data_IF_883484496915
#
_entry.id   IF_883484496915
#
_cell.length_a   1.000
_cell.length_b   1.000
_cell.length_c   1.000
_cell.angle_alpha   90.00
_cell.angle_beta   90.00
_cell.angle_gamma   90.00
#
_symmetry.space_group_name_H-M   'P 1'
#
loop_
_entity.id
_entity.type
_entity.pdbx_description
1 polymer ?
#
# COMPACT_ATOMS: atom_id res chain seq x y z
N UNK A 1 -14.62 -0.85 9.60
CA UNK A 1 -14.11 0.33 10.07
C UNK A 1 -12.67 0.61 11.40
N UNK A 2 -12.99 0.03 12.31
CA UNK A 2 -11.57 0.15 12.95
C UNK A 2 -10.55 -0.79 12.63
N UNK A 3 -10.23 -1.54 12.02
CA UNK A 3 -9.31 -2.14 11.04
C UNK A 3 -8.33 -1.06 10.33
N UNK A 4 -9.69 -0.51 9.66
CA UNK A 4 -8.90 0.97 8.53
C UNK A 4 -8.57 1.66 8.85
N UNK A 5 -8.74 2.17 10.41
CA UNK A 5 -8.01 3.09 11.07
C UNK A 5 -6.22 3.14 11.24
N UNK A 6 -6.25 1.76 11.62
CA UNK A 6 -4.98 1.27 11.63
C UNK A 6 -4.38 1.68 10.42
N UNK A 7 -4.99 1.02 8.97
CA UNK A 7 -4.24 1.41 7.66
C UNK A 7 -3.89 2.71 7.62
N UNK A 8 -5.02 3.77 7.93
CA UNK A 8 -4.98 5.47 7.92
C UNK A 8 -3.10 5.98 8.45
N UNK A 9 -2.87 5.65 9.58
CA UNK A 9 -1.69 5.61 10.17
C UNK A 9 0.01 5.54 9.24
N UNK A 10 -0.65 3.90 8.80
CA UNK A 10 0.46 3.50 7.63
C UNK A 10 0.41 4.31 6.83
N UNK A 11 -0.52 4.84 5.87
CA UNK A 11 -0.42 5.35 5.31
C UNK A 11 0.12 7.06 5.38
N UNK A 12 -0.62 7.87 6.46
CA UNK A 12 0.42 8.41 6.85
C UNK A 12 2.03 8.92 7.01
N UNK A 13 2.36 7.52 7.52
CA UNK A 13 4.03 7.14 7.93
C UNK A 13 4.61 7.14 6.31
N UNK A 14 3.87 6.38 5.53
CA UNK A 14 4.56 6.37 4.10
C UNK A 14 4.75 7.62 3.36
N UNK A 15 3.44 8.30 3.26
CA UNK A 15 3.27 9.57 2.27
C UNK A 15 4.30 10.68 3.28
N UNK A 16 4.24 10.84 4.37
CA UNK A 16 4.84 11.51 4.78
C UNK A 16 6.41 12.01 4.57
N UNK A 17 6.93 10.38 4.53
CA UNK A 17 8.31 10.65 3.76
C UNK A 17 8.62 11.44 2.51
N UNK A 18 7.41 11.80 1.39
CA UNK A 18 7.65 12.87 0.91
C UNK A 18 7.47 14.16 0.91
N UNK A 19 6.26 14.27 1.63
CA UNK A 19 6.27 15.68 1.76
C UNK A 19 7.20 16.55 3.01
N UNK A 20 7.81 16.24 3.78
CA UNK A 20 9.09 16.19 4.58
C UNK A 20 10.28 16.43 3.63
N UNK A 21 10.39 16.05 3.02
CA UNK A 21 11.94 15.79 2.06
C UNK A 21 12.49 17.11 1.45
N UNK A 22 11.53 18.19 1.46
CA UNK A 22 11.97 19.54 0.87
C UNK A 22 12.66 20.18 2.63
N UNK A 23 11.75 20.11 3.27
CA UNK A 23 12.19 20.65 4.91
C UNK A 23 13.69 19.82 5.09
N UNK A 24 13.19 18.22 5.72
CA UNK A 24 15.01 17.74 5.81
C UNK A 24 16.10 18.19 4.79
N UNK A 25 16.01 18.42 3.40
CA UNK A 25 16.88 19.03 2.66
C UNK A 25 17.57 20.31 2.74
N UNK A 26 17.18 20.94 3.14
CA UNK A 26 16.91 22.81 3.95
C UNK A 26 17.97 22.61 4.90
N UNK A 27 17.24 21.39 6.05
CA UNK A 27 17.93 22.03 7.48
C UNK A 27 19.41 20.85 6.98
N UNK A 28 19.75 20.15 5.91
CA UNK A 28 21.24 20.48 5.66
C UNK A 28 21.30 19.09 6.55
N UNK A 29 20.22 18.03 6.79
CA UNK A 29 20.50 16.65 7.09
C UNK A 29 21.47 15.80 6.68
N UNK A 30 21.20 15.93 4.91
CA UNK A 30 21.82 14.85 4.03
C UNK A 30 22.76 15.56 3.42
N UNK A 31 23.94 15.95 4.15
CA UNK A 31 25.04 16.23 3.64
C UNK A 31 26.32 15.18 3.92
N UNK A 32 27.11 14.90 2.60
CA UNK A 32 27.80 13.79 2.76
C UNK A 32 28.53 13.42 4.34
N UNK A 33 28.59 14.59 4.63
CA UNK A 33 29.12 14.53 6.09
C UNK A 33 28.62 13.55 7.58
N UNK A 34 27.26 14.69 7.06
CA UNK A 34 25.88 14.38 8.20
C UNK A 34 25.20 12.42 7.77
N UNK A 35 25.78 12.08 6.78
CA UNK A 35 24.73 10.60 6.40
C UNK A 35 25.98 9.70 6.49
N UNK A 36 27.01 10.03 6.94
CA UNK A 36 28.07 8.96 7.31
C UNK A 36 28.14 7.78 7.12
N UNK A 37 27.85 6.64 7.69
CA UNK A 37 28.08 5.38 6.55
C UNK A 37 27.49 5.17 5.38
N UNK A 38 26.31 5.95 5.55
CA UNK A 38 25.11 5.90 3.84
C UNK A 38 25.93 6.87 3.08
N UNK A 39 26.92 7.39 3.21
CA UNK A 39 27.73 8.00 2.23
C UNK A 39 28.46 7.23 1.80
N UNK A 40 29.26 6.23 2.04
CA UNK A 40 30.33 5.47 1.81
C UNK A 40 29.46 4.06 1.09
N UNK A 41 28.02 3.97 1.10
CA UNK A 41 27.34 3.13 -0.11
C UNK A 41 27.60 3.68 -1.19
N UNK A 42 28.43 4.25 -1.75
CA UNK A 42 29.21 5.16 -2.58
C UNK A 42 29.05 4.27 -4.01
N UNK A 43 28.46 3.09 -4.46
CA UNK A 43 28.45 2.56 -5.69
C UNK A 43 27.66 3.93 -6.69
N UNK A 44 26.69 4.39 -5.87
CA UNK A 44 25.63 5.54 -6.21
C UNK A 44 26.12 6.58 -5.86
N UNK A 45 26.44 8.16 -6.58
CA UNK A 45 26.58 9.54 -6.05
C UNK A 45 25.40 9.33 -5.42
N UNK A 46 24.65 9.03 -4.30
CA UNK A 46 23.67 9.34 -4.40
C UNK A 46 23.30 10.34 -3.51
N UNK A 47 21.67 11.30 -3.82
CA UNK A 47 21.47 12.37 -2.93
C UNK A 47 20.85 11.99 -1.90
N UNK A 48 21.40 12.60 -0.71
CA UNK A 48 21.16 12.58 1.05
C UNK A 48 19.23 12.03 1.00
N UNK A 49 18.51 12.14 -0.16
CA UNK A 49 17.21 12.22 0.37
C UNK A 49 17.03 10.75 -0.32
N UNK A 50 17.59 10.30 -1.22
CA UNK A 50 17.20 8.98 -1.65
C UNK A 50 17.96 8.33 -0.58
N UNK A 51 18.77 8.39 0.18
CA UNK A 51 19.28 7.01 1.18
C UNK A 51 17.86 7.12 2.11
N UNK A 52 17.07 7.99 2.56
CA UNK A 52 16.11 8.22 3.78
C UNK A 52 15.05 7.40 3.24
N UNK A 53 14.78 7.65 1.86
CA UNK A 53 13.35 6.54 0.79
C UNK A 53 13.63 5.08 0.68
N UNK A 54 15.18 5.32 0.68
CA UNK A 54 15.70 3.44 0.69
C UNK A 54 15.54 2.85 2.02
N UNK A 55 15.52 3.44 3.11
CA UNK A 55 15.75 3.16 4.34
C UNK A 55 14.20 2.71 4.55
N UNK A 56 13.67 3.73 4.16
CA UNK A 56 11.95 3.04 4.51
C UNK A 56 11.90 1.54 3.70
N UNK A 57 11.56 1.82 2.67
CA UNK A 57 11.47 0.68 1.94
C UNK A 57 12.13 -0.79 1.83
N UNK A 58 13.69 -0.55 2.22
CA UNK A 58 14.41 -1.44 2.32
C UNK A 58 14.33 -1.97 4.19
N UNK A 59 13.87 -1.21 5.25
CA UNK A 59 13.18 -1.72 6.10
C UNK A 59 11.99 -2.15 5.88
N UNK A 60 10.98 -1.65 5.30
CA UNK A 60 9.39 -2.50 4.97
C UNK A 60 9.89 -4.21 4.62
N UNK A 61 10.34 -4.12 3.42
CA UNK A 61 11.07 -5.22 2.67
C UNK A 61 11.72 -6.60 4.05
N UNK A 62 12.65 -5.88 4.76
CA UNK A 62 13.23 -6.84 5.99
C UNK A 62 11.93 -6.82 6.74
N UNK A 63 10.95 -6.41 7.21
CA UNK A 63 10.00 -6.31 8.06
C UNK A 63 8.82 -8.03 7.43
N UNK A 64 8.42 -7.39 6.40
CA UNK A 64 7.66 -8.08 5.24
C UNK A 64 8.73 -9.21 5.63
N UNK A 65 9.75 -10.00 5.01
CA UNK A 65 10.42 -11.17 5.16
C UNK A 65 10.68 -11.87 6.15
N UNK A 66 11.12 -11.43 6.98
CA UNK A 66 10.93 -11.60 8.68
C UNK A 66 10.74 -12.00 9.17
N UNK A 67 9.56 -11.12 9.28
CA UNK A 67 8.80 -11.09 10.06
C UNK A 67 7.04 -11.15 9.98
N UNK A 68 6.87 -11.48 8.86
CA UNK A 68 5.52 -11.78 7.82
C UNK A 68 4.69 -12.80 8.47
N UNK A 69 5.77 -14.12 8.80
CA UNK A 69 5.01 -15.20 9.54
C UNK A 69 4.86 -15.16 11.46
N UNK A 70 4.88 -13.68 12.15
CA UNK A 70 4.58 -13.84 13.30
C UNK A 70 3.35 -13.81 13.40
N UNK A 71 2.49 -13.48 12.73
CA UNK A 71 1.41 -13.00 12.70
C UNK A 71 0.51 -14.95 12.92
N UNK A 72 1.34 -15.63 12.02
CA UNK A 72 0.63 -16.74 12.18
C UNK A 72 0.85 -17.65 13.75
N UNK A 73 2.24 -17.26 14.53
CA UNK A 73 2.81 -17.80 15.43
C UNK A 73 2.36 -17.14 16.94
N UNK A 74 1.99 -16.11 17.04
CA UNK A 74 1.80 -15.06 18.14
C UNK A 74 0.15 -14.52 17.98
N UNK A 75 -0.62 -14.31 16.84
CA UNK A 75 -2.13 -14.40 16.88
C UNK A 75 -1.63 -12.83 15.75
N UNK A 76 -2.72 -12.47 15.06
CA UNK A 76 -3.04 -11.39 14.53
C UNK A 76 -3.39 -10.28 15.05
N UNK A 77 -3.87 -10.00 16.90
CA UNK A 77 -4.24 -8.85 17.17
C UNK A 77 -2.82 -8.91 17.95
N UNK A 78 -2.65 -9.32 18.70
CA UNK A 78 -0.90 -9.32 19.10
C UNK A 78 0.39 -8.77 17.82
N UNK A 79 0.78 -9.32 16.95
CA UNK A 79 1.41 -8.73 16.14
C UNK A 79 1.23 -7.59 15.40
N UNK A 80 -0.26 -7.11 15.63
CA UNK A 80 -0.70 -5.69 14.95
C UNK A 80 -0.41 -4.70 16.17
N UNK A 81 -0.70 -5.40 17.24
CA UNK A 81 -0.28 -3.94 18.31
C UNK A 81 1.14 -3.90 18.59
N UNK A 82 1.93 -4.65 18.55
CA UNK A 82 3.73 -4.67 18.93
C UNK A 82 4.05 -4.09 17.72
N UNK A 83 3.68 -4.41 16.39
CA UNK A 83 4.37 -3.66 14.66
C UNK A 83 3.95 -2.03 15.22
N UNK A 84 2.67 -1.77 15.17
CA UNK A 84 2.31 -0.61 15.91
C UNK A 84 3.08 0.18 16.86
N UNK A 85 3.10 -0.26 17.87
CA UNK A 85 4.33 -0.03 19.38
C UNK A 85 5.65 0.49 18.77
N UNK A 86 6.77 -0.63 17.73
CA UNK A 86 7.65 -0.72 17.44
C UNK A 86 7.75 0.76 16.36
N UNK A 87 6.75 0.52 15.55
CA UNK A 87 7.11 1.64 14.15
C UNK A 87 7.04 2.91 14.71
N UNK A 88 5.77 3.30 16.07
CA UNK A 88 5.67 4.56 16.35
C UNK A 88 6.81 5.06 17.30
N UNK A 89 7.16 3.77 18.07
CA UNK A 89 8.69 4.71 18.92
C UNK A 89 9.74 4.82 18.30
N UNK A 90 9.90 3.79 17.12
CA UNK A 90 10.76 4.67 16.22
C UNK A 90 11.23 5.78 15.53
N UNK A 91 9.81 6.22 15.09
CA UNK A 91 9.22 7.46 14.16
C UNK A 91 9.71 8.84 14.86
N UNK A 92 9.02 8.42 16.50
CA UNK A 92 9.14 9.20 17.06
C UNK A 92 10.80 9.60 17.74
N UNK A 93 11.13 8.71 17.88
CA UNK A 93 13.13 8.62 18.01
C UNK A 93 13.72 9.46 16.83
N UNK A 94 13.25 9.49 15.32
CA UNK A 94 13.91 9.82 14.64
C UNK A 94 13.23 11.11 14.56
N UNK A 95 12.40 11.68 15.01
CA UNK A 95 12.17 13.02 14.79
C UNK A 95 12.78 14.21 15.69
N UNK A 96 13.46 13.51 16.47
CA UNK A 96 14.32 14.54 17.44
C UNK A 96 16.07 13.97 17.19
N UNK A 97 16.38 13.39 15.86
CA UNK A 97 17.78 13.17 15.48
C UNK A 97 18.03 14.34 15.00
N UNK A 98 19.39 14.60 14.90
CA UNK A 98 20.32 15.66 14.30
C UNK A 98 21.05 15.14 12.98
N UNK A 99 21.13 14.41 12.60
CA UNK A 99 22.15 14.00 11.52
C UNK A 99 21.04 12.87 11.13
N UNK A 100 22.10 12.77 9.68
CA UNK A 100 21.13 11.82 8.63
C UNK A 100 20.91 10.26 8.86
N UNK A 101 22.43 10.21 9.25
CA UNK A 101 22.55 8.91 9.36
C UNK A 101 21.69 7.95 10.54
N UNK A 102 21.78 8.69 11.79
CA UNK A 102 20.52 8.49 12.92
C UNK A 102 19.01 8.45 12.31
N UNK A 103 19.15 9.38 11.37
CA UNK A 103 17.71 9.31 11.02
C UNK A 103 17.21 8.45 9.50
N UNK A 104 17.87 8.10 8.83
CA UNK A 104 18.48 6.28 8.23
C UNK A 104 18.20 5.65 8.72
N UNK A 105 18.62 5.29 10.01
CA UNK A 105 18.64 4.00 10.70
C UNK A 105 17.28 3.84 11.27
N UNK A 106 17.28 5.04 12.30
CA UNK A 106 15.58 4.72 12.83
C UNK A 106 14.38 4.76 11.62
N UNK A 107 14.32 5.43 10.61
CA UNK A 107 13.80 5.50 9.53
C UNK A 107 13.31 3.49 8.98
N UNK A 108 14.76 3.17 8.81
CA UNK A 108 15.24 1.38 8.44
C UNK A 108 14.02 0.93 10.00
N UNK A 109 14.57 0.93 11.28
CA UNK A 109 13.72 0.19 12.11
C UNK A 109 12.41 0.66 11.91
N UNK A 110 11.53 1.51 12.06
CA UNK A 110 10.35 2.21 11.58
C UNK A 110 9.62 1.22 10.68
N UNK A 111 10.69 1.47 9.36
CA UNK A 111 9.77 0.87 8.18
C UNK A 111 9.89 -0.88 8.14
N UNK A 112 10.50 -1.24 8.95
CA UNK A 112 10.42 -2.45 9.09
C UNK A 112 9.02 -3.14 10.32
N UNK A 113 9.23 -2.30 11.08
CA UNK A 113 7.51 -2.47 12.17
C UNK A 113 6.74 -1.83 10.81
N UNK A 114 6.81 -1.26 10.06
CA UNK A 114 5.33 -1.28 9.03
C UNK A 114 5.20 -2.50 8.20
N UNK A 115 6.23 -2.69 7.87
CA UNK A 115 6.64 -4.08 6.85
C UNK A 115 5.35 -4.90 7.78
N UNK A 116 6.05 -5.39 8.99
CA UNK A 116 5.10 -6.46 9.96
C UNK A 116 3.53 -5.95 9.70
N UNK A 117 3.33 -4.65 10.16
CA UNK A 117 1.87 -4.24 10.11
C UNK A 117 1.26 -4.63 8.75
N UNK A 118 1.86 -3.98 7.64
CA UNK A 118 1.20 -4.21 6.15
C UNK A 118 0.48 -5.51 6.04
N UNK A 119 1.58 -6.81 6.69
CA UNK A 119 1.32 -8.23 5.70
C UNK A 119 -0.49 -8.38 6.66
N UNK A 120 -0.43 -8.31 8.06
CA UNK A 120 -1.15 -8.57 9.22
C UNK A 120 -2.27 -7.33 9.15
N UNK A 121 -2.84 -6.06 8.77
CA UNK A 121 -3.98 -5.56 8.42
C UNK A 121 -4.40 -6.47 7.10
N UNK A 122 -3.90 -6.71 6.30
CA UNK A 122 -4.68 -7.63 5.23
C UNK A 122 -5.18 -8.57 5.56
N UNK A 123 -4.48 -9.49 5.98
CA UNK A 123 -4.99 -10.56 6.36
C UNK A 123 -6.05 -10.89 7.63
N UNK A 124 -5.56 -9.59 8.49
CA UNK A 124 -6.56 -9.65 9.66
C UNK A 124 -8.30 -8.85 8.59
N UNK A 125 -8.52 -8.26 7.59
CA UNK A 125 -9.54 -7.31 6.81
C UNK A 125 -10.03 -9.03 6.39
N UNK A 126 -9.16 -9.71 5.50
CA UNK A 126 -9.88 -10.81 4.88
C UNK A 126 -10.29 -11.91 5.82
N UNK A 127 -10.06 -11.71 6.92
CA UNK A 127 -10.44 -13.27 8.00
C UNK A 127 -11.73 -12.62 8.44
N UNK A 128 -11.55 -11.31 8.68
CA UNK A 128 -12.95 -10.83 9.74
C UNK A 128 -14.10 -10.69 8.43
N UNK A 129 -13.67 -10.15 7.32
CA UNK A 129 -14.78 -9.91 6.60
C UNK A 129 -15.35 -11.07 5.67
N UNK A 130 -16.85 -11.22 5.65
CA UNK A 130 -17.64 -12.44 4.56
C UNK A 130 -17.47 -12.22 2.98
N UNK A 131 -17.05 -13.80 2.48
CA UNK A 131 -15.96 -13.85 1.13
C UNK A 131 -17.30 -13.10 0.03
N UNK A 132 -18.18 -12.50 0.24
CA UNK A 132 -19.06 -11.85 -0.63
C UNK A 132 -18.85 -10.39 -0.37
N UNK A 133 -18.38 -9.88 0.76
CA UNK A 133 -18.27 -7.91 0.97
C UNK A 133 -16.94 -7.90 0.77
N UNK A 134 -15.40 -8.75 0.36
CA UNK A 134 -14.21 -8.57 0.93
C UNK A 134 -14.13 -7.80 -0.27
N UNK A 135 -15.03 -7.79 -1.35
CA UNK A 135 -14.10 -7.03 -2.61
C UNK A 135 -14.76 -5.13 -2.02
N UNK A 136 -15.58 -5.18 -1.88
CA UNK A 136 -16.29 -3.73 -0.97
C UNK A 136 -15.48 -3.22 -0.25
N UNK A 137 -15.24 -4.06 1.20
CA UNK A 137 -14.65 -3.48 2.14
C UNK A 137 -13.53 -3.44 1.96
N UNK A 138 -12.24 -3.92 1.24
CA UNK A 138 -11.07 -3.42 0.59
C UNK A 138 -10.95 -2.27 -0.15
N UNK A 139 -12.04 -1.89 -0.92
CA UNK A 139 -12.29 -0.63 -1.41
C UNK A 139 -12.46 0.29 -0.70
N UNK A 140 -13.15 0.13 0.16
CA UNK A 140 -13.95 1.43 1.76
C UNK A 140 -12.41 1.62 2.20
N UNK A 141 -11.51 0.40 2.82
CA UNK A 141 -10.58 0.30 3.23
C UNK A 141 -9.11 1.11 2.82
N UNK A 142 -9.37 1.00 1.32
CA UNK A 142 -8.23 1.56 0.71
C UNK A 142 -8.65 3.14 0.36
N UNK A 143 -10.06 3.39 0.04
CA UNK A 143 -10.26 4.87 0.40
C UNK A 143 -10.42 5.58 1.56
N UNK A 144 -10.08 4.92 3.11
CA UNK A 144 -10.35 5.58 4.19
C UNK A 144 -8.71 5.96 4.56
N UNK A 145 -7.51 4.57 3.84
CA UNK A 145 -6.48 5.10 3.96
C UNK A 145 -6.04 6.25 3.15
N UNK A 146 -6.54 6.32 2.04
CA UNK A 146 -5.75 7.28 1.15
C UNK A 146 -6.55 8.74 1.60
N UNK A 147 -7.86 8.93 2.33
CA UNK A 147 -8.15 10.17 2.95
C UNK A 147 -7.35 10.78 3.86
N UNK A 148 -5.98 9.81 4.36
CA UNK A 148 -5.32 10.59 5.06
C UNK A 148 -3.94 11.25 4.15
N UNK A 149 -4.08 11.31 3.14
CA UNK A 149 -2.88 11.77 2.08
C UNK A 149 -2.86 13.14 1.58
N UNK A 150 -3.78 13.78 1.55
CA UNK A 150 -4.42 15.22 1.55
C UNK A 150 -4.08 16.08 3.45
N UNK A 151 -4.19 15.36 4.19
CA UNK A 151 -4.28 15.56 5.60
C UNK A 151 -2.59 15.68 5.81
N UNK A 152 -1.95 14.68 5.41
CA UNK A 152 -0.41 14.76 5.71
C UNK A 152 0.60 16.37 4.69
N UNK A 153 -0.52 16.26 3.10
CA UNK A 153 0.06 16.84 2.42
C UNK A 153 -0.15 18.22 3.07
N UNK A 154 -1.60 18.73 3.75
CA UNK A 154 -1.79 20.23 4.32
C UNK A 154 -0.83 20.11 5.54
N UNK A 155 -0.63 19.30 6.43
CA UNK A 155 0.04 19.86 7.70
C UNK A 155 1.06 20.17 6.90
N UNK A 156 2.22 19.02 6.24
CA UNK A 156 3.54 19.84 5.54
C UNK A 156 3.49 20.92 4.66
N UNK A 157 2.34 21.32 4.13
CA UNK A 157 2.14 23.24 3.63
C UNK A 157 2.48 24.23 4.63
N UNK A 158 1.59 23.68 5.73
CA UNK A 158 1.23 24.31 6.97
C UNK A 158 2.75 24.46 7.97
N UNK A 159 3.59 23.41 8.02
CA UNK A 159 4.29 23.80 9.12
C UNK A 159 5.69 23.42 8.86
N UNK A 160 6.18 22.71 7.85
CA UNK A 160 7.43 22.69 7.10
C UNK A 160 7.83 23.81 6.45
N UNK A 161 7.30 24.95 5.65
CA UNK A 161 8.51 25.94 5.74
C UNK A 161 8.70 27.08 6.98
N UNK A 162 8.07 26.48 7.95
CA UNK A 162 7.67 27.53 9.58
C UNK A 162 8.80 26.69 10.44
N UNK A 163 9.08 27.37 11.71
CA UNK A 163 10.25 26.51 12.72
C UNK A 163 9.01 26.79 13.79
N UNK A 164 8.14 26.67 14.23
CA UNK A 164 6.95 26.77 15.41
C UNK A 164 8.10 26.28 16.36
N UNK A 165 7.95 27.43 17.78
CA UNK A 165 8.30 27.36 18.54
C UNK A 165 10.15 26.86 18.31
N UNK A 166 11.00 27.40 17.53
CA UNK A 166 12.24 27.02 17.10
C UNK A 166 12.54 25.53 16.71
N UNK A 167 11.76 24.53 16.83
CA UNK A 167 11.88 23.24 16.19
C UNK A 167 11.31 23.09 14.73
N UNK A 168 11.97 22.63 14.05
CA UNK A 168 12.01 22.33 12.42
C UNK A 168 10.62 21.65 11.91
N UNK A 169 9.92 22.65 11.20
CA UNK A 169 8.10 21.97 10.78
C UNK A 169 7.94 20.61 10.26
N UNK A 170 8.94 20.23 9.61
CA UNK A 170 8.92 18.48 9.53
C UNK A 170 8.75 17.61 10.70
N UNK A 171 9.71 17.83 11.40
CA UNK A 171 9.81 17.01 12.37
C UNK A 171 7.93 17.08 13.50
N UNK A 172 7.64 18.38 13.61
CA UNK A 172 6.23 18.39 13.60
C UNK A 172 5.02 17.41 12.83
N UNK A 173 5.29 17.60 11.92
CA UNK A 173 4.73 16.95 10.96
C UNK A 173 4.59 15.23 11.33
N UNK A 174 5.88 14.75 11.31
CA UNK A 174 6.54 13.38 11.93
C UNK A 174 5.86 12.86 13.46
N UNK A 175 5.42 13.93 14.16
CA UNK A 175 5.29 13.85 15.51
C UNK A 175 3.51 13.58 15.49
N UNK A 176 2.78 14.53 14.83
CA UNK A 176 1.68 14.42 15.17
C UNK A 176 1.58 13.10 13.87
N UNK A 177 1.96 12.34 13.12
CA UNK A 177 1.60 11.08 13.05
C UNK A 177 2.18 10.04 14.44
N UNK A 178 2.74 10.40 15.11
CA UNK A 178 3.02 9.19 15.89
C UNK A 178 1.77 9.84 17.00
N UNK A 179 1.06 10.51 17.29
CA UNK A 179 0.39 11.25 18.32
C UNK A 179 -0.96 10.50 17.62
N UNK A 180 -1.38 10.53 16.46
CA UNK A 180 -2.07 9.89 15.99
C UNK A 180 -2.30 8.64 16.03
N UNK A 181 -1.52 7.37 15.61
CA UNK A 181 -1.05 6.53 15.98
C UNK A 181 -1.11 6.35 17.50
N UNK A 182 -0.87 6.43 18.06
CA UNK A 182 -0.81 6.37 19.63
C UNK A 182 -2.29 6.61 19.94
N UNK A 183 -3.57 7.44 19.84
CA UNK A 183 -4.85 7.41 19.56
C UNK A 183 -5.25 6.41 18.94
N UNK A 184 -4.67 5.60 17.96
CA UNK A 184 -5.80 4.75 17.29
C UNK A 184 -5.12 3.42 17.52
N UNK A 185 -3.82 3.30 18.23
CA UNK A 185 -3.44 2.19 19.10
C UNK A 185 -4.54 2.32 20.57
N UNK A 186 -5.04 3.15 21.36
CA UNK A 186 -5.94 3.21 22.10
C UNK A 186 -7.10 2.40 22.28
N UNK A 187 -8.00 2.72 20.70
CA UNK A 187 -8.85 2.37 20.21
C UNK A 187 -8.94 1.53 19.70
N UNK A 188 -7.66 0.59 19.30
CA UNK A 188 -7.80 -0.72 18.69
C UNK A 188 -8.17 -1.94 19.90
N UNK A 189 -8.13 -1.42 21.14
CA UNK A 189 -7.99 -2.46 22.49
C UNK A 189 -9.51 -3.28 22.42
N UNK A 190 -10.34 -2.76 21.70
CA UNK A 190 -11.87 -3.37 21.34
C UNK A 190 -11.72 -4.41 20.24
N UNK A 191 -11.13 -4.22 19.33
CA UNK A 191 -10.78 -5.12 17.94
C UNK A 191 -10.63 -6.62 19.04
N UNK A 192 -11.41 -8.06 18.07
CA UNK A 192 -11.15 -9.04 18.55
C UNK A 192 -10.29 -9.75 18.21
N UNK A 193 -9.61 -10.79 18.62
CA UNK A 193 -8.38 -11.69 17.87
C UNK A 193 -9.31 -12.76 16.89
N UNK A 194 -8.20 -13.01 15.66
CA UNK A 194 -9.18 -14.01 14.38
C UNK A 194 -9.96 -14.74 14.81
N UNK A 195 -10.75 -15.66 14.69
CA UNK A 195 -11.71 -16.82 14.66
C UNK A 195 -10.66 -17.85 13.84
N UNK A 196 -10.66 -17.47 12.94
CA UNK A 196 -9.63 -18.39 12.14
C UNK A 196 -8.48 -18.68 12.69
N UNK A 197 -7.63 -17.93 13.81
CA UNK A 197 -6.30 -17.86 14.10
C UNK A 197 -6.41 -18.78 15.49
N UNK A 198 -7.56 -18.54 16.14
CA UNK A 198 -8.15 -19.24 17.52
C UNK A 198 -8.68 -20.77 17.30
N UNK A 199 -8.93 -20.75 16.42
CA UNK A 199 -9.08 -22.30 16.21
C UNK A 199 -8.35 -22.87 15.38
N UNK A 200 -7.11 -22.64 14.91
CA UNK A 200 -5.70 -23.04 14.53
C UNK A 200 -4.97 -23.63 15.75
N UNK A 201 -5.34 -22.81 17.10
CA UNK A 201 -4.38 -22.86 18.32
C UNK A 201 -5.22 -24.16 19.12
N UNK A 202 -6.57 -24.78 18.58
CA UNK A 202 -7.60 -25.06 19.29
C UNK A 202 -8.40 -24.59 20.46
N UNK A 203 -8.30 -23.36 20.15
CA UNK A 203 -9.48 -22.37 20.88
C UNK A 203 -10.76 -22.30 20.28
N UNK A 204 -11.65 -23.54 20.22
CA UNK A 204 -13.23 -23.39 19.93
C UNK A 204 -14.11 -22.41 20.51
N UNK A 205 -13.88 -22.34 21.39
CA UNK A 205 -14.91 -21.38 21.92
C UNK A 205 -15.17 -20.23 22.37
N UNK A 206 -13.82 -20.51 22.09
CA UNK A 206 -13.56 -18.51 22.17
C UNK A 206 -14.06 -17.95 20.30
N UNK A 207 -13.27 -18.63 19.33
CA UNK A 207 -13.67 -18.64 18.01
C UNK A 207 -15.10 -18.59 17.90
N UNK A 208 -15.99 -19.32 18.32
CA UNK A 208 -17.41 -19.22 18.39
C UNK A 208 -18.12 -18.26 18.71
N UNK A 209 -17.31 -18.00 20.20
CA UNK A 209 -18.08 -16.47 20.72
C UNK A 209 -17.99 -15.19 19.93
N UNK A 210 -16.71 -14.60 19.46
CA UNK A 210 -16.56 -13.68 18.61
C UNK A 210 -17.08 -13.91 16.99
N UNK A 211 -17.01 -14.76 16.63
CA UNK A 211 -18.23 -14.91 15.42
C UNK A 211 -19.37 -15.29 15.36
N UNK A 212 -19.93 -15.44 16.89
CA UNK A 212 -21.42 -15.05 17.14
C UNK A 212 -21.81 -13.80 17.19
N UNK A 213 -20.52 -13.17 17.77
CA UNK A 213 -20.68 -11.60 18.01
C UNK A 213 -20.93 -11.37 17.00
N UNK A 214 -20.15 -11.29 15.95
CA UNK A 214 -20.36 -10.69 14.28
C UNK A 214 -21.34 -10.70 13.37
N UNK A 215 -22.04 -12.26 13.76
CA UNK A 215 -22.97 -12.53 13.49
C UNK A 215 -24.14 -11.43 13.61
N UNK A 216 -24.43 -11.57 14.88
CA UNK A 216 -25.20 -10.75 15.58
C UNK A 216 -25.30 -9.44 15.20
N UNK A 217 -24.02 -8.60 15.04
CA UNK A 217 -24.07 -7.28 14.72
C UNK A 217 -24.37 -7.03 13.58
N UNK A 218 -24.37 -8.43 12.23
CA UNK A 218 -24.64 -8.26 10.83
C UNK A 218 -26.13 -8.10 11.07
N UNK A 219 -26.63 -8.86 11.71
CA UNK A 219 -28.21 -9.10 11.75
C UNK A 219 -28.95 -8.14 12.58
N UNK A 220 -28.35 -7.36 13.70
CA UNK A 220 -28.75 -5.98 13.89
C UNK A 220 -29.15 -4.71 13.22
N UNK A 221 -27.59 -4.78 12.10
CA UNK A 221 -27.90 -3.60 11.17
C UNK A 221 -28.65 -4.07 10.04
N UNK A 222 -29.21 -5.19 9.96
CA UNK A 222 -29.74 -5.82 8.42
C UNK A 222 -31.27 -5.46 9.00
N UNK A 223 -31.53 -5.74 10.34
CA UNK A 223 -33.04 -4.97 11.03
C UNK A 223 -33.06 -4.13 10.84
N UNK A 224 -32.18 -2.88 11.35
CA UNK A 224 -32.44 -1.81 11.27
C UNK A 224 -32.62 -0.75 9.52
N UNK A 225 -32.21 -1.64 8.83
CA UNK A 225 -31.56 -1.40 7.10
C UNK A 225 -33.32 -2.05 6.87
N UNK A 226 -34.03 -2.86 6.91
CA UNK A 226 -35.13 -3.50 6.58
C UNK A 226 -36.31 -2.57 6.72
N UNK A 227 -36.02 -1.45 8.63
CA UNK A 227 -37.43 -0.33 8.68
C UNK A 227 -37.07 0.48 7.86
N UNK A 228 -36.19 0.75 7.12
CA UNK A 228 -36.18 2.17 6.42
C UNK A 228 -36.04 1.62 4.80
N UNK A 229 -36.51 0.61 4.16
CA UNK A 229 -36.65 0.24 2.55
C UNK A 229 -37.80 -0.08 1.98
N UNK A 230 -37.65 0.33 1.06
CA UNK A 230 -39.33 0.30 0.21
C UNK A 230 -39.78 -1.76 0.14
N UNK A 231 -40.89 -1.67 -0.03
CA UNK A 231 -41.53 -2.83 -0.67
C UNK A 231 -41.26 -3.86 -1.34
N UNK A 232 -40.29 -3.41 -2.08
CA UNK A 232 -39.50 -4.46 -3.79
C UNK A 232 -38.14 -5.08 -3.33
N UNK A 233 -37.60 -4.69 -2.05
CA UNK A 233 -36.41 -5.38 -1.68
C UNK A 233 -36.63 -6.94 -0.88
N UNK A 234 -37.64 -7.28 -0.41
CA UNK A 234 -38.02 -7.56 0.49
C UNK A 234 -37.81 -9.37 -0.03
N UNK A 235 -38.45 -9.43 -1.48
CA UNK A 235 -38.66 -10.65 -2.58
C UNK A 235 -37.23 -11.18 -3.06
N UNK A 236 -36.31 -10.31 -3.34
CA UNK A 236 -34.61 -10.59 -3.43
C UNK A 236 -33.86 -11.39 -2.36
N UNK A 237 -34.64 -10.92 -1.37
CA UNK A 237 -33.83 -11.61 -0.40
C UNK A 237 -33.88 -12.63 0.25
N UNK A 238 -35.64 -13.12 0.39
CA UNK A 238 -35.95 -14.47 0.32
C UNK A 238 -34.77 -15.65 -0.19
N UNK A 239 -34.74 -15.33 -1.56
CA UNK A 239 -34.44 -16.34 -1.96
C UNK A 239 -32.70 -16.74 -2.10
N UNK A 240 -32.08 -15.76 -1.05
CA UNK A 240 -30.47 -16.26 -0.58
C UNK A 240 -30.38 -16.47 1.06
N UNK A 241 -31.52 -16.92 1.46
CA UNK A 241 -31.36 -18.02 2.52
C UNK A 241 -31.55 -19.23 2.76
N UNK A 242 -30.58 -20.08 1.63
CA UNK A 242 -31.08 -21.71 1.75
C UNK A 242 -30.10 -21.71 3.30
N UNK A 243 -30.57 -22.75 3.76
CA UNK A 243 -30.17 -23.43 4.95
C UNK A 243 -28.94 -23.39 5.28
N UNK A 244 -27.88 -22.92 5.84
CA UNK A 244 -26.20 -23.41 6.13
C UNK A 244 -26.32 -24.99 6.62
N UNK A 245 -25.40 -25.61 5.26
CA UNK A 245 -25.48 -27.34 5.97
C UNK A 245 -25.14 -27.15 7.15
N UNK A 246 -26.05 -28.51 8.13
CA UNK A 246 -25.37 -29.00 9.38
C UNK A 246 -23.65 -28.84 9.83
N UNK A 247 -23.28 -27.96 11.04
CA UNK A 247 -21.79 -28.32 11.15
C UNK A 247 -21.23 -28.85 11.15
N UNK A 248 -21.93 -30.03 11.64
CA UNK A 248 -20.57 -31.46 11.16
C UNK A 248 -20.63 -32.08 9.86
N UNK A 249 -21.49 -31.53 8.66
CA UNK A 249 -20.94 -31.48 7.21
C UNK A 249 -19.74 -30.60 7.02
N UNK A 250 -20.08 -29.32 7.54
CA UNK A 250 -19.05 -28.19 7.54
C UNK A 250 -17.73 -28.90 8.23
N UNK A 251 -17.83 -29.40 9.41
CA UNK A 251 -16.18 -29.73 10.28
C UNK A 251 -15.54 -31.02 9.40
N UNK A 252 -16.40 -31.61 8.64
CA UNK A 252 -16.13 -33.18 7.87
C UNK A 252 -15.49 -32.10 6.54
N UNK A 253 -15.89 -31.21 5.89
CA UNK A 253 -15.32 -30.87 4.46
C UNK A 253 -14.22 -29.80 5.32
N UNK A 254 -14.11 -29.09 5.87
CA UNK A 254 -13.04 -28.23 6.45
C UNK A 254 -11.72 -29.19 7.12
N UNK A 255 -12.22 -30.68 7.92
CA UNK A 255 -11.31 -31.42 7.72
C UNK A 255 -10.46 -31.92 6.66
N UNK A 256 -10.90 -32.22 5.73
CA UNK A 256 -10.99 -32.84 4.86
C UNK A 256 -9.71 -31.73 3.54
N UNK A 257 -10.04 -30.19 3.79
CA UNK A 257 -9.65 -29.29 3.09
C UNK A 257 -8.58 -28.97 4.33
N UNK A 258 -7.96 -28.81 5.27
CA UNK A 258 -7.10 -28.88 6.13
C UNK A 258 -5.91 -30.03 6.16
N UNK A 259 -6.34 -31.19 5.69
CA UNK A 259 -5.28 -32.23 5.46
C UNK A 259 -4.78 -32.19 3.93
N UNK A 260 -5.61 -31.77 2.44
CA UNK A 260 -5.48 -31.21 1.55
C UNK A 260 -4.82 -30.13 1.15
N UNK A 261 -4.36 -29.84 1.88
CA UNK A 261 -3.56 -28.38 1.74
C UNK A 261 -1.85 -29.12 2.24
N UNK A 262 -1.35 -29.82 1.32
CA UNK A 262 -0.14 -29.95 0.94
C UNK A 262 0.86 -28.38 1.00
N UNK A 263 1.49 -28.23 1.57
CA UNK A 263 1.99 -26.95 1.70
C UNK A 263 2.84 -26.61 0.38
N UNK A 264 1.99 -25.71 -0.12
CA UNK A 264 2.35 -25.39 -1.61
C UNK A 264 4.00 -24.88 -1.62
N UNK A 265 4.80 -25.71 -2.60
CA UNK A 265 5.92 -25.24 -2.38
C UNK A 265 6.32 -23.89 -3.44
N UNK A 266 7.28 -23.02 -2.87
CA UNK A 266 8.02 -22.09 -3.79
C UNK A 266 8.00 -22.22 -5.05
N UNK A 267 8.97 -23.90 -5.25
CA UNK A 267 9.17 -24.15 -6.62
C UNK A 267 7.90 -24.20 -7.67
N UNK A 268 6.70 -24.67 -7.20
CA UNK A 268 5.59 -24.81 -8.16
C UNK A 268 5.20 -23.16 -8.78
N UNK A 269 5.93 -22.51 -7.96
CA UNK A 269 5.61 -21.00 -9.13
C UNK A 269 6.41 -21.26 -10.59
N UNK A 270 7.15 -21.47 -10.58
CA UNK A 270 8.56 -21.99 -11.48
C UNK A 270 8.09 -22.92 -12.36
N UNK A 271 7.05 -24.11 -11.94
CA UNK A 271 6.95 -24.65 -12.79
C UNK A 271 6.49 -24.44 -14.17
N UNK A 272 6.63 -25.01 -15.40
CA UNK A 272 6.57 -25.03 -16.65
C UNK A 272 5.33 -24.01 -17.14
N UNK A 273 4.12 -24.58 -16.49
CA UNK A 273 2.84 -23.74 -16.72
C UNK A 273 2.79 -22.50 -15.94
N UNK A 274 3.41 -21.96 -14.68
CA UNK A 274 3.36 -20.82 -13.98
C UNK A 274 4.37 -20.16 -14.03
N UNK A 275 5.62 -20.47 -14.32
CA UNK A 275 6.81 -19.60 -14.57
C UNK A 275 6.75 -18.27 -15.47
N UNK A 276 6.08 -18.25 -16.62
CA UNK A 276 5.41 -17.43 -17.81
C UNK A 276 4.64 -16.11 -16.87
N UNK A 277 3.83 -16.30 -16.08
CA UNK A 277 2.99 -15.77 -15.02
C UNK A 277 3.88 -15.06 -14.30
N UNK A 278 4.25 -16.09 -13.40
CA UNK A 278 5.26 -15.65 -12.36
C UNK A 278 6.27 -14.53 -12.62
N UNK A 279 7.07 -14.71 -14.04
CA UNK A 279 8.22 -13.86 -14.39
C UNK A 279 7.12 -12.64 -14.77
N UNK A 280 6.25 -12.78 -15.43
CA UNK A 280 5.77 -11.26 -16.49
C UNK A 280 4.94 -10.41 -15.15
N UNK A 281 4.38 -11.46 -13.85
CA UNK A 281 4.29 -10.42 -12.81
C UNK A 281 5.13 -9.56 -11.67
N UNK A 282 6.14 -10.54 -11.74
CA UNK A 282 7.25 -10.05 -11.31
C UNK A 282 8.04 -8.97 -11.96
N UNK A 283 8.01 -8.84 -13.33
CA UNK A 283 8.72 -7.57 -14.09
C UNK A 283 7.63 -6.58 -14.03
N UNK A 284 6.29 -6.93 -13.98
CA UNK A 284 5.54 -5.86 -13.63
C UNK A 284 5.27 -4.77 -12.69
N UNK A 285 5.61 -5.84 -11.68
CA UNK A 285 5.68 -5.61 -9.49
C UNK A 285 6.81 -4.60 -10.11
N UNK A 286 7.92 -4.87 -10.41
CA UNK A 286 9.72 -3.74 -10.16
C UNK A 286 8.60 -2.55 -11.13
N UNK A 287 8.45 -2.88 -12.21
CA UNK A 287 7.99 -1.46 -13.20
C UNK A 287 7.05 -0.35 -13.29
N UNK A 288 5.92 -1.24 -12.12
CA UNK A 288 5.03 -0.44 -11.98
C UNK A 288 5.10 0.44 -10.53
N UNK A 289 5.71 -0.04 -9.69
CA UNK A 289 6.64 0.53 -8.56
C UNK A 289 7.28 1.59 -8.37
N UNK A 290 8.27 1.72 -9.51
CA UNK A 290 9.13 2.84 -10.04
C UNK A 290 8.00 3.71 -10.40
N UNK A 291 7.39 3.56 -11.19
CA UNK A 291 6.62 4.59 -11.54
C UNK A 291 5.74 5.52 -10.02
N UNK A 292 4.89 4.45 -9.33
CA UNK A 292 4.00 5.22 -8.21
C UNK A 292 5.32 5.56 -7.51
N UNK A 293 6.23 5.24 -6.72
CA UNK A 293 6.78 5.57 -5.86
C UNK A 293 7.64 6.71 -6.31
N UNK A 294 8.46 6.13 -7.20
CA UNK A 294 9.32 7.32 -8.07
C UNK A 294 8.82 8.65 -8.67
N UNK A 295 7.59 8.77 -8.42
CA UNK A 295 6.55 9.95 -8.67
C UNK A 295 6.16 10.29 -7.14
N UNK A 296 5.57 9.85 -6.84
CA UNK A 296 4.49 10.15 -5.33
C UNK A 296 5.48 10.30 -4.17
N UNK A 297 6.61 9.93 -4.06
CA UNK A 297 7.77 10.02 -2.91
C UNK A 297 8.33 11.39 -3.32
N UNK A 298 8.35 11.42 -4.27
CA UNK A 298 9.64 12.71 -5.19
C UNK A 298 8.67 13.70 -5.14
N UNK A 299 7.38 14.03 -5.40
CA UNK A 299 6.74 15.09 -5.99
C UNK A 299 6.94 16.33 -5.33
N UNK A 300 7.07 16.64 -3.83
CA UNK A 300 7.33 18.13 -3.80
C UNK A 300 9.04 18.29 -3.99
N UNK A 301 9.80 17.35 -4.06
CA UNK A 301 11.02 17.32 -4.43
C UNK A 301 11.52 18.00 -5.69
N UNK A 302 10.48 16.78 -7.43
CA UNK A 302 10.40 17.52 -8.07
C UNK A 302 9.94 18.67 -8.30
N UNK A 303 8.93 19.03 -8.00
CA UNK A 303 8.56 20.56 -7.96
C UNK A 303 9.73 21.43 -7.47
N UNK A 304 10.22 21.14 -6.65
CA UNK A 304 11.33 22.23 -5.97
C UNK A 304 12.66 22.10 -7.27
N UNK A 305 13.05 20.98 -7.51
CA UNK A 305 13.86 21.26 -8.62
C UNK A 305 13.86 21.79 -9.97
N UNK A 306 12.07 21.87 -10.21
CA UNK A 306 11.96 23.00 -11.08
C UNK A 306 11.89 24.86 -10.85
N UNK A 307 12.51 24.92 -9.44
CA UNK A 307 12.63 26.35 -9.46
C UNK A 307 11.14 26.89 -8.47
N UNK A 308 10.37 26.23 -8.25
CA UNK A 308 9.35 26.42 -7.63
C UNK A 308 9.67 26.20 -5.98
N UNK A 309 9.26 27.26 -5.45
CA UNK A 309 9.69 27.65 -4.08
C UNK A 309 9.20 26.29 -2.70
N UNK A 310 9.62 26.12 -1.87
CA UNK A 310 9.45 25.52 -0.97
C UNK A 310 8.13 25.41 -0.54
N UNK A 311 7.28 26.51 -0.50
CA UNK A 311 6.01 26.73 -0.22
C UNK A 311 4.97 26.36 -0.86
N UNK A 312 5.25 26.86 -2.09
CA UNK A 312 4.43 26.65 -3.61
C UNK A 312 4.31 24.71 -3.93
N UNK A 313 5.79 24.19 -3.85
CA UNK A 313 5.90 23.01 -4.09
C UNK A 313 5.26 22.27 -2.87
N UNK A 314 5.26 22.65 -1.89
CA UNK A 314 4.28 21.94 -1.14
C UNK A 314 2.51 22.21 -1.36
N UNK A 315 2.26 23.23 -1.60
CA UNK A 315 0.94 23.62 -2.13
C UNK A 315 0.08 23.21 -3.06
N UNK A 316 1.22 22.79 -4.49
CA UNK A 316 1.10 21.74 -5.19
C UNK A 316 1.42 20.68 -5.39
N UNK A 317 1.87 20.15 -4.48
CA UNK A 317 1.64 18.77 -3.71
C UNK A 317 0.46 18.08 -3.16
N UNK A 318 -0.26 19.22 -2.09
CA UNK A 318 -1.41 19.05 -1.13
C UNK A 318 -2.44 19.09 -2.51
N UNK A 319 -2.85 20.15 -3.65
CA UNK A 319 -3.89 19.93 -4.22
C UNK A 319 -3.70 18.55 -5.24
N UNK A 320 -2.55 17.98 -5.52
CA UNK A 320 -2.20 17.02 -6.44
C UNK A 320 -3.07 15.21 -5.31
N UNK A 321 -2.54 15.50 -3.88
CA UNK A 321 -2.90 14.66 -2.75
C UNK A 321 -4.33 14.60 -2.91
N UNK A 322 -5.27 15.72 -3.54
CA UNK A 322 -6.41 15.37 -3.02
C UNK A 322 -7.26 14.25 -4.36
N UNK A 323 -6.67 14.41 -5.25
CA UNK A 323 -6.70 12.91 -5.84
C UNK A 323 -6.95 11.55 -5.54
N UNK A 324 -5.98 11.54 -4.40
CA UNK A 324 -5.67 10.11 -4.03
C UNK A 324 -6.90 9.17 -2.96
N UNK A 325 -7.80 9.66 -2.29
CA UNK A 325 -9.07 9.31 -2.16
C UNK A 325 -10.18 8.64 -3.38
N UNK A 326 -9.83 10.13 -4.30
CA UNK A 326 -10.83 10.02 -5.63
C UNK A 326 -10.59 8.67 -6.48
N UNK A 327 -9.05 8.05 -6.55
CA UNK A 327 -8.85 7.17 -7.58
C UNK A 327 -9.78 6.12 -7.12
N UNK A 328 -9.83 5.19 -6.02
CA UNK A 328 -10.44 4.32 -5.14
C UNK A 328 -11.83 4.44 -5.29
N UNK A 329 -12.34 5.23 -5.27
CA UNK A 329 -14.15 5.28 -5.56
C UNK A 329 -14.53 5.09 -7.46
N UNK A 330 -13.36 6.05 -7.73
CA UNK A 330 -13.54 5.81 -9.39
C UNK A 330 -13.04 4.50 -9.98
N UNK A 331 -11.99 3.65 -9.25
CA UNK A 331 -12.39 1.92 -9.52
C UNK A 331 -13.22 1.62 -9.16
N UNK A 332 -14.16 1.55 -8.22
CA UNK A 332 -15.16 0.48 -7.97
C UNK A 332 -16.53 1.15 -9.48
N UNK A 333 -16.45 2.05 -9.82
CA UNK A 333 -17.78 2.51 -11.15
C UNK A 333 -16.98 1.90 -12.01
N UNK A 334 -15.51 1.71 -12.71
CA UNK A 334 -15.17 0.88 -13.98
C UNK A 334 -14.25 -0.26 -13.71
N UNK A 335 -14.51 -0.92 -12.67
CA UNK A 335 -13.80 -2.21 -12.31
C UNK A 335 -14.19 -3.68 -13.24
N UNK A 336 -15.74 -3.58 -12.96
CA UNK A 336 -16.09 -4.52 -14.00
C UNK A 336 -16.91 -4.71 -15.21
N UNK A 337 -16.60 -2.95 -15.98
CA UNK A 337 -17.08 -2.75 -17.12
C UNK A 337 -15.84 -2.52 -18.15
N UNK A 338 -14.69 -2.35 -17.68
CA UNK A 338 -13.05 -2.97 -18.83
C UNK A 338 -12.31 -4.17 -18.84
N UNK A 339 -12.05 -4.83 -19.50
CA UNK A 339 -11.09 -5.86 -18.99
C UNK A 339 -9.72 -5.21 -18.45
N UNK A 340 -9.40 -5.89 -17.15
CA UNK A 340 -8.14 -5.25 -16.07
C UNK A 340 -6.77 -5.33 -17.07
N UNK A 341 -6.75 -6.38 -17.74
CA UNK A 341 -5.52 -5.89 -19.14
C UNK A 341 -5.44 -4.57 -19.33
N UNK A 342 -6.68 -4.09 -19.85
CA UNK A 342 -6.53 -3.07 -20.79
C UNK A 342 -6.62 -1.76 -19.78
N UNK A 343 -7.18 -1.90 -18.58
CA UNK A 343 -7.35 -1.40 -17.53
C UNK A 343 -5.59 -0.30 -17.09
N UNK A 344 -4.96 -1.97 -16.79
CA UNK A 344 -3.82 -1.91 -16.12
C UNK A 344 -2.56 -0.82 -17.07
N UNK A 345 -2.64 -1.18 -18.83
CA UNK A 345 -1.84 -1.10 -19.94
C UNK A 345 -2.30 0.60 -20.12
N UNK A 346 -3.91 1.08 -20.18
CA UNK A 346 -4.23 2.53 -20.32
C UNK A 346 -3.56 3.25 -18.89
N UNK A 347 -3.58 2.44 -18.24
CA UNK A 347 -3.15 3.54 -16.74
C UNK A 347 -1.73 3.75 -16.58
N UNK A 348 -1.03 2.52 -17.22
CA UNK A 348 0.68 2.90 -17.71
C UNK A 348 1.05 3.82 -18.24
N UNK A 349 0.32 3.68 -19.41
CA UNK A 349 0.42 4.59 -20.49
C UNK A 349 0.01 6.00 -20.08
N UNK A 350 -0.85 6.42 -19.24
CA UNK A 350 -1.20 7.75 -19.16
C UNK A 350 -0.47 8.11 -18.19
N UNK A 351 0.30 7.27 -16.73
CA UNK A 351 1.02 7.42 -16.33
C UNK A 351 2.60 8.01 -17.07
N UNK A 352 2.83 7.35 -17.81
CA UNK A 352 3.95 7.59 -18.42
C UNK A 352 3.94 9.29 -19.64
N UNK A 353 2.75 9.12 -20.01
CA UNK A 353 2.11 10.35 -20.50
C UNK A 353 2.15 11.25 -19.97
N UNK A 354 1.59 11.24 -18.41
CA UNK A 354 1.42 12.14 -17.45
C UNK A 354 3.38 13.00 -17.21
N UNK A 355 3.66 12.35 -16.95
CA UNK A 355 5.29 11.95 -16.63
C UNK A 355 6.11 12.77 -17.44
N UNK A 356 6.58 12.76 -18.54
CA UNK A 356 6.76 13.19 -19.90
C UNK A 356 6.27 14.51 -20.02
N UNK A 357 5.01 14.35 -19.70
CA UNK A 357 4.48 16.18 -20.48
C UNK A 357 4.57 16.82 -19.09
N UNK A 358 4.75 16.52 -17.88
CA UNK A 358 5.40 17.18 -16.20
C UNK A 358 6.83 17.47 -16.36
N UNK A 359 7.42 16.59 -16.99
CA UNK A 359 8.75 17.22 -17.36
C UNK A 359 9.18 18.28 -18.59
N UNK A 360 8.40 18.58 -18.70
CA UNK A 360 8.23 19.92 -20.12
C UNK A 360 7.11 21.21 -19.56
N UNK A 361 6.40 20.55 -18.44
CA UNK A 361 5.36 21.81 -17.39
C UNK A 361 6.15 23.02 -17.56
N UNK A 362 5.78 24.24 -17.62
CA UNK A 362 6.31 25.61 -16.97
C UNK A 362 5.17 26.04 -16.09
N UNK A 363 3.87 26.23 -16.59
CA UNK A 363 2.85 26.95 -15.66
C UNK A 363 2.65 25.60 -14.39
N UNK A 364 1.94 26.42 -13.60
CA UNK A 364 1.65 25.82 -11.95
C UNK A 364 0.27 24.65 -12.50
N UNK A 365 -0.51 25.55 -13.33
CA UNK A 365 -1.90 25.01 -13.79
C UNK A 365 -1.80 23.28 -14.39
N UNK A 366 -0.90 23.63 -15.40
CA UNK A 366 -0.08 22.40 -15.91
C UNK A 366 -0.15 21.16 -14.87
N UNK A 367 1.80 21.87 -13.91
CA UNK A 367 2.24 20.65 -12.96
C UNK A 367 1.02 19.89 -12.26
N UNK A 368 -0.10 20.95 -11.35
CA UNK A 368 -1.08 20.31 -11.20
C UNK A 368 -2.12 19.15 -11.47
N UNK A 369 -2.50 19.55 -13.21
CA UNK A 369 -3.40 18.80 -13.56
C UNK A 369 -2.57 17.33 -14.16
N UNK A 370 -1.10 17.52 -14.23
CA UNK A 370 -0.76 16.26 -14.74
C UNK A 370 -0.05 15.21 -13.91
N UNK A 371 -0.20 16.25 -12.67
CA UNK A 371 -0.07 15.53 -11.28
C UNK A 371 -1.31 14.67 -10.97
N UNK A 372 -2.45 15.30 -11.10
CA UNK A 372 -3.81 14.48 -10.46
C UNK A 372 -3.57 13.56 -11.89
N UNK A 373 -3.63 14.04 -12.92
CA UNK A 373 -3.87 13.11 -14.15
C UNK A 373 -3.19 11.68 -13.72
N UNK A 374 -1.84 11.82 -13.26
CA UNK A 374 -0.45 10.67 -13.01
C UNK A 374 -1.35 10.14 -11.52
N UNK A 375 -1.37 10.10 -10.78
CA UNK A 375 -1.78 10.02 -9.45
C UNK A 375 -3.59 9.21 -9.56
N UNK A 376 -4.26 9.66 -10.61
CA UNK A 376 -5.58 9.25 -10.83
C UNK A 376 -5.48 8.06 -11.56
N UNK A 377 -4.71 8.30 -12.50
CA UNK A 377 -4.03 6.59 -13.22
C UNK A 377 -3.43 5.38 -12.67
N UNK A 378 -2.51 6.10 -11.68
CA UNK A 378 -1.86 5.52 -10.72
C UNK A 378 -2.83 4.62 -10.09
N UNK A 379 -3.82 5.25 -9.40
CA UNK A 379 -4.62 4.07 -8.59
C UNK A 379 -5.89 3.16 -8.80
N UNK A 380 -6.34 3.91 -10.43
CA UNK A 380 -7.14 3.25 -11.27
C UNK A 380 -6.31 1.71 -11.75
N UNK A 381 -5.14 2.05 -12.01
CA UNK A 381 -4.26 0.72 -12.35
C UNK A 381 -4.08 0.42 -11.45
N UNK A 382 -3.38 0.73 -9.98
CA UNK A 382 -3.36 -0.29 -8.73
C UNK A 382 -4.51 -1.34 -8.56
N UNK A 383 -5.75 -0.37 -8.50
CA UNK A 383 -7.07 -1.32 -8.07
C UNK A 383 -6.83 -2.57 -9.37
N UNK A 384 -6.95 -2.23 -10.24
CA UNK A 384 -7.12 -3.31 -11.80
C UNK A 384 -5.91 -4.62 -11.62
N UNK A 385 -4.62 -4.38 -10.84
CA UNK A 385 -3.79 -5.21 -10.93
C UNK A 385 -3.84 -5.60 -9.87
N UNK A 386 -4.19 -5.41 -8.46
CA UNK A 386 -4.34 -6.10 -7.48
C UNK A 386 -5.42 -7.10 -7.48
N UNK A 387 -6.60 -7.76 -8.25
CA UNK A 387 -7.51 -8.53 -8.71
C UNK A 387 -7.04 -9.43 -10.19
N UNK A 388 -5.97 -8.49 -10.81
CA UNK A 388 -5.61 -9.11 -11.85
C UNK A 388 -4.81 -10.25 -11.52
N UNK A 389 -4.09 -9.88 -11.01
CA UNK A 389 -2.66 -11.04 -10.12
C UNK A 389 -3.10 -11.91 -9.12
N UNK A 390 -4.60 -11.60 -8.59
CA UNK A 390 -4.84 -12.22 -7.87
C UNK A 390 -5.92 -13.67 -8.96
N UNK A 391 -6.37 -13.47 -9.90
CA UNK A 391 -6.80 -14.45 -10.86
C UNK A 391 -5.95 -15.42 -11.88
N UNK A 392 -4.54 -15.00 -12.03
CA UNK A 392 -3.91 -15.73 -12.68
C UNK A 392 -2.86 -17.01 -11.88
N UNK A 393 -3.47 -16.96 -10.55
CA UNK A 393 -2.93 -18.65 -10.47
C UNK A 393 -3.93 -19.24 -9.79
N UNK A 394 -4.12 -20.75 -9.30
CA UNK A 394 -4.72 -21.56 -8.92
C UNK A 394 -5.33 -21.00 -7.34
N UNK A 395 -6.68 -20.98 -6.76
CA UNK A 395 -6.57 -21.10 -5.26
C UNK A 395 -5.69 -21.64 -4.28
N UNK A 396 -5.17 -23.03 -4.82
CA UNK A 396 -4.19 -23.73 -3.87
C UNK A 396 -3.06 -23.08 -3.42
N UNK A 397 -2.02 -22.49 -4.38
CA UNK A 397 -0.61 -21.69 -4.88
C UNK A 397 -0.77 -19.96 -4.63
N UNK A 398 -2.33 -19.22 -4.80
CA UNK A 398 -2.55 -17.69 -4.88
C UNK A 398 -1.95 -17.45 -4.19
N UNK A 399 -2.04 -17.10 -2.66
CA UNK A 399 -1.75 -16.59 -1.64
C UNK A 399 0.09 -16.66 -2.14
N UNK A 400 0.47 -17.60 -2.19
CA UNK A 400 2.03 -17.51 -2.07
C UNK A 400 2.27 -16.85 -3.58
N UNK A 401 2.21 -16.83 -4.73
CA UNK A 401 2.14 -16.45 -5.78
C UNK A 401 2.09 -15.02 -5.91
N UNK A 402 1.05 -14.34 -5.39
CA UNK A 402 0.51 -13.12 -4.95
C UNK A 402 1.62 -12.53 -3.87
N UNK A 403 1.97 -13.23 -3.24
CA UNK A 403 2.95 -12.81 -2.45
C UNK A 403 4.66 -12.47 -2.24
N UNK A 404 4.65 -13.90 -3.45
CA UNK A 404 6.32 -13.61 -4.01
C UNK A 404 6.34 -12.62 -5.52
N UNK A 405 5.19 -12.50 -6.08
CA UNK A 405 5.60 -11.28 -7.02
C UNK A 405 5.45 -9.90 -6.51
N UNK A 406 4.13 -9.53 -5.63
CA UNK A 406 4.56 -8.34 -4.97
C UNK A 406 5.41 -8.23 -4.20
N UNK A 407 6.37 -9.13 -3.57
CA UNK A 407 7.78 -8.72 -2.70
C UNK A 407 8.45 -7.83 -3.20
N UNK A 408 8.48 -8.18 -5.20
CA UNK A 408 9.17 -7.43 -5.58
C UNK A 408 9.23 -5.75 -5.77
N UNK A 409 8.01 -5.63 -5.31
CA UNK A 409 7.36 -3.86 -5.62
C UNK A 409 8.39 -3.46 -4.66
N UNK A 410 8.87 -3.81 -3.14
CA UNK A 410 9.19 -3.43 -2.12
C UNK A 410 10.18 -3.45 -2.63
N UNK A 411 11.05 -4.14 -3.02
CA UNK A 411 12.56 -4.45 -3.00
C UNK A 411 12.62 -3.59 -4.22
N UNK A 412 11.80 -3.43 -5.33
CA UNK A 412 12.36 -2.54 -6.41
C UNK A 412 11.90 -1.02 -5.73
N UNK A 413 11.02 -0.52 -4.80
CA UNK A 413 10.73 1.06 -4.54
C UNK A 413 12.02 1.18 -3.79
N UNK A 414 12.54 0.39 -2.77
CA UNK A 414 13.99 0.65 -2.06
C UNK A 414 15.04 1.30 -3.10
N UNK A 415 15.15 0.37 -4.02
CA UNK A 415 16.16 1.16 -5.24
C UNK A 415 15.90 2.17 -6.18
N UNK A 416 14.36 2.00 -6.55
CA UNK A 416 13.94 3.59 -7.38
C UNK A 416 14.03 4.78 -6.50
N UNK A 417 14.30 4.71 -4.77
CA UNK A 417 14.46 6.24 -4.08
C UNK A 417 15.50 6.32 -4.68
N UNK A 418 17.05 5.66 -4.45
CA UNK A 418 18.32 5.83 -4.67
C UNK A 418 18.72 6.23 -6.14
N UNK A 419 18.08 5.54 -7.61
CA UNK A 419 18.20 6.09 -8.98
C UNK A 419 17.42 7.27 -9.05
N UNK A 420 16.33 7.53 -8.61
CA UNK A 420 15.58 8.66 -8.79
C UNK A 420 16.35 9.92 -8.03
N UNK A 421 16.90 9.60 -6.84
CA UNK A 421 17.31 10.56 -6.27
C UNK A 421 19.21 10.78 -7.00
N UNK A 422 19.74 9.82 -7.46
CA UNK A 422 21.01 10.21 -8.79
C UNK A 422 20.65 10.77 -9.35
N UNK A 423 19.41 10.31 -10.44
CA UNK A 423 18.95 11.03 -11.84
C UNK A 423 18.95 12.61 -11.72
N UNK A 424 17.98 13.15 -10.36
CA UNK A 424 17.27 14.22 -10.21
C UNK A 424 18.82 14.88 -10.17
N UNK A 425 19.61 14.48 -9.35
CA UNK A 425 20.47 15.07 -9.14
C UNK A 425 21.55 15.55 -10.37
N UNK A 426 21.60 14.42 -11.36
CA UNK A 426 22.21 14.81 -12.90
C UNK A 426 21.76 15.31 -13.55
N UNK A 427 20.89 14.50 -14.14
CA UNK A 427 20.01 15.25 -15.44
C UNK A 427 18.80 16.05 -14.89
N UNK A 428 18.22 16.18 -13.54
CA UNK A 428 17.24 16.84 -13.24
C UNK A 428 15.97 15.97 -13.53
N UNK A 429 14.65 16.52 -13.58
CA UNK A 429 13.20 16.05 -13.58
C UNK A 429 13.34 15.72 -15.13
N UNK A 430 14.00 15.75 -16.47
CA UNK A 430 13.33 15.50 -17.52
C UNK A 430 14.29 13.41 -17.20
N UNK A 431 15.78 13.92 -16.62
CA UNK A 431 16.19 12.73 -16.60
C UNK A 431 15.35 11.32 -15.67
N UNK A 432 14.47 11.83 -14.53
CA UNK A 432 13.33 10.91 -13.91
C UNK A 432 12.68 10.52 -14.87
N UNK A 433 11.90 11.71 -15.39
CA UNK A 433 10.80 11.38 -16.91
C UNK A 433 10.94 9.79 -17.26
N UNK A 434 12.15 10.06 -18.10
CA UNK A 434 12.74 8.94 -18.89
C UNK A 434 12.86 8.05 -17.85
N UNK A 435 13.30 7.99 -17.02
CA UNK A 435 13.37 6.68 -15.87
C UNK A 435 11.96 5.62 -15.64
N UNK A 436 11.00 7.07 -15.30
CA UNK A 436 9.35 6.67 -15.23
C UNK A 436 8.86 6.08 -16.47
N UNK A 437 9.48 6.73 -17.51
CA UNK A 437 8.62 6.50 -18.36
C UNK A 437 9.22 5.05 -19.54
N UNK A 438 10.45 4.89 -19.24
CA UNK A 438 11.00 3.08 -19.56
C UNK A 438 10.57 2.23 -18.08
N UNK A 439 10.07 2.41 -17.17
CA UNK A 439 9.73 1.24 -16.18
C UNK A 439 8.07 1.40 -16.90
N UNK A 440 7.46 2.41 -16.98
CA UNK A 440 5.88 2.24 -17.59
C UNK A 440 5.75 1.14 -19.23
N UNK A 441 6.90 1.92 -19.84
CA UNK A 441 6.72 1.09 -21.42
C UNK A 441 6.86 -0.44 -20.81
N UNK A 442 8.13 -0.85 -20.10
CA UNK A 442 8.45 -2.43 -19.58
C UNK A 442 6.86 -3.06 -19.46
N UNK A 443 6.05 -2.13 -18.36
CA UNK A 443 4.88 -2.46 -17.52
C UNK A 443 4.23 -3.11 -18.50
N UNK A 444 4.19 -2.09 -19.67
CA UNK A 444 3.02 -2.25 -20.97
C UNK A 444 3.28 -3.05 -21.46
N UNK A 445 4.67 -3.45 -21.74
CA UNK A 445 5.36 -4.78 -22.70
C UNK A 445 4.71 -5.82 -22.19
N UNK A 446 5.21 -5.91 -20.99
CA UNK A 446 4.84 -7.49 -19.33
C UNK A 446 3.62 -7.41 -19.86
N UNK A 447 2.21 -6.84 -19.37
CA UNK A 447 0.96 -6.72 -19.46
C UNK A 447 0.70 -7.02 -20.56
N UNK A 448 0.77 -6.18 -21.43
CA UNK A 448 0.02 -5.73 -22.89
C UNK A 448 0.14 -7.02 -23.92
N UNK A 449 1.68 -7.40 -23.83
CA UNK A 449 2.03 -8.88 -24.61
C UNK A 449 2.01 -10.07 -23.94
N UNK A 450 2.30 -10.40 -22.72
CA UNK A 450 1.97 -11.25 -22.19
C UNK A 450 1.22 -12.01 -21.45
N UNK A 451 0.30 -10.85 -20.65
CA UNK A 451 -0.62 -11.09 -19.76
C UNK A 451 -1.77 -11.37 -20.68
N UNK A 452 -2.76 -12.70 -19.84
CA UNK A 452 -3.51 -13.53 -20.53
C UNK A 452 -5.33 -12.50 -20.45
N UNK A 453 -6.35 -12.56 -21.31
CA UNK A 453 -7.19 -11.79 -21.00
C UNK A 453 -8.15 -12.13 -19.47
N UNK A 454 -8.54 -11.89 -18.57
CA UNK A 454 -9.02 -12.29 -17.62
C UNK A 454 -10.62 -12.47 -17.39
N UNK A 455 -11.21 -11.15 -18.59
CA UNK A 455 -12.91 -10.77 -18.47
C UNK A 455 -13.87 -12.33 -18.60
N UNK A 456 -15.01 -12.54 -17.65
CA UNK A 456 -15.75 -13.58 -17.94
C UNK A 456 -14.97 -15.06 -18.44
N UNK A 457 -13.55 -15.12 -18.01
CA UNK A 457 -13.28 -16.26 -17.78
C UNK A 457 -13.59 -17.23 -15.96
N UNK A 458 -13.98 -18.53 -16.59
CA UNK A 458 -13.79 -18.90 -14.52
C UNK A 458 -12.73 -19.52 -14.52
N UNK A 459 -12.19 -18.80 -13.07
CA UNK A 459 -11.14 -19.29 -12.52
C UNK A 459 -10.48 -20.43 -12.53
N UNK A 460 -10.93 -21.76 -13.10
CA UNK A 460 -10.86 -23.11 -12.88
C UNK A 460 -10.10 -23.23 -14.14
N UNK A 461 -10.33 -21.88 -15.72
CA UNK A 461 -10.20 -22.51 -17.52
C UNK A 461 -8.68 -21.90 -17.30
N UNK A 462 -8.71 -20.51 -16.29
CA UNK A 462 -7.45 -19.44 -16.32
C UNK A 462 -6.34 -20.75 -15.60
N UNK A 463 -7.00 -21.32 -14.92
CA UNK A 463 -5.81 -22.11 -14.09
C UNK A 463 -5.01 -23.62 -14.62
N UNK A 464 -6.32 -24.33 -16.15
CA UNK A 464 -5.89 -25.52 -16.48
C UNK A 464 -4.82 -24.70 -17.91
#
# INVERSE_FOLDING_TARGET
MLISLGGVFEFYDLFFTAYVAPGMVNSRLFTPESLGFFSSLGVLRVSGFGTFVFSTFAGLWVGVVAFGQSADRFGRKAVFTWSLVWYVAATAIMAFQSTGQWINVWRFIAGAGFGVQLVTVDTYLVELTPSSLRGRAFCVNQCICFCIVPVVALLSWLLVPKAPFGFEGWRWVVLFGTVGAIAVWALRAGIPESPRWLASQGRLDEAERIVAALERGVAAERSGSQEQGMPGERAASERRDSPLAPLDARRATERGRVQAVRRARLAELFAPRFRGRTLMLSVFNVAQVIGFYGFNSWLPTLLSARGINLTHSLEYAFLIAIAQPVGPLLGVLFADRIERKTQIVLGLASMGAAMAAFSFATSAMALIVLGITFTLAANLMSYAYHSYQAELFPTRIRSRAVGFVYSWSRLAAAFAGLIVGYLLADGGVPAVAVFIGAAMAIGIVAIGFFGPATRGVALEQLSD
#
